data_IF_119959594327
#
_entry.id   IF_119959594327
#
_cell.length_a   1.000
_cell.length_b   1.000
_cell.length_c   1.000
_cell.angle_alpha   90.00
_cell.angle_beta   90.00
_cell.angle_gamma   90.00
#
_symmetry.space_group_name_H-M   'P 1'
#
loop_
_entity.id
_entity.type
_entity.pdbx_description
1 polymer ?
#
# COMPACT_ATOMS: atom_id res chain seq x y z
N UNK A 1 -4.88 6.53 -3.71
CA UNK A 1 -5.66 6.58 -2.42
C UNK A 1 -4.75 5.21 -1.34
N UNK A 2 -4.84 3.84 -2.30
CA UNK A 2 -4.16 3.14 -1.52
C UNK A 2 -2.75 3.23 -0.84
N UNK A 3 -1.72 3.64 -1.87
CA UNK A 3 -0.47 4.46 -1.21
C UNK A 3 -0.29 5.59 -0.49
N UNK A 4 -1.32 6.07 0.13
CA UNK A 4 -1.29 7.33 0.79
C UNK A 4 -1.00 6.77 2.27
N UNK A 5 -1.67 5.23 2.22
CA UNK A 5 -2.00 4.78 3.85
C UNK A 5 -0.57 4.73 4.91
N UNK A 6 0.21 4.74 3.85
CA UNK A 6 1.45 4.81 4.60
C UNK A 6 2.15 5.74 5.35
N UNK A 7 1.88 6.86 4.68
CA UNK A 7 2.00 8.28 5.45
C UNK A 7 1.13 8.60 6.94
N UNK A 8 -0.43 7.60 6.95
CA UNK A 8 -1.07 7.25 7.99
C UNK A 8 -1.01 6.37 8.74
N UNK A 9 0.55 5.52 9.21
CA UNK A 9 1.25 4.96 9.84
C UNK A 9 1.63 5.76 10.99
N UNK A 10 0.80 6.62 11.40
CA UNK A 10 1.19 7.57 12.61
C UNK A 10 2.49 7.46 13.32
N UNK A 11 3.58 7.08 12.70
CA UNK A 11 5.09 7.69 12.90
C UNK A 11 5.45 8.88 12.28
N UNK A 12 4.80 9.96 11.74
CA UNK A 12 4.79 11.35 11.39
C UNK A 12 4.32 12.02 12.13
N UNK A 13 5.18 13.10 12.95
CA UNK A 13 4.78 14.42 13.89
C UNK A 13 3.63 15.58 13.28
N UNK A 14 4.30 15.72 11.50
CA UNK A 14 3.69 16.30 11.22
C UNK A 14 2.06 15.99 10.88
N UNK A 15 1.43 14.69 10.78
CA UNK A 15 0.59 14.29 10.54
C UNK A 15 -0.72 14.11 11.72
N UNK A 16 0.74 12.95 12.60
CA UNK A 16 -0.24 12.69 14.11
C UNK A 16 0.38 13.06 15.06
N UNK A 17 0.81 14.43 15.15
CA UNK A 17 0.70 15.32 15.98
C UNK A 17 0.07 16.14 16.39
N UNK A 18 -0.76 16.71 15.42
CA UNK A 18 -1.83 17.69 15.70
C UNK A 18 -3.22 16.92 15.70
N UNK A 19 -3.20 15.83 15.66
CA UNK A 19 -4.90 14.72 15.50
C UNK A 19 -4.40 13.67 16.79
N UNK A 20 -3.30 13.12 17.01
CA UNK A 20 -3.23 12.13 18.09
C UNK A 20 -3.19 10.86 16.69
N UNK A 21 -2.11 9.95 17.73
CA UNK A 21 -2.24 8.81 17.19
C UNK A 21 -2.61 8.12 17.21
N UNK A 22 -3.92 7.63 18.17
CA UNK A 22 -4.77 7.13 18.05
C UNK A 22 -5.67 7.16 17.23
N UNK A 23 -6.39 8.58 16.37
CA UNK A 23 -7.24 9.05 15.89
C UNK A 23 -6.77 8.57 14.50
N UNK A 24 -5.52 9.11 13.72
CA UNK A 24 -4.77 8.77 13.17
C UNK A 24 -4.66 7.10 12.56
N UNK A 25 -4.35 5.89 13.48
CA UNK A 25 -4.64 4.81 13.57
C UNK A 25 -6.30 4.62 13.10
N UNK A 26 -6.70 4.83 13.64
CA UNK A 26 -8.51 4.51 13.56
C UNK A 26 -8.64 5.25 11.95
N UNK A 27 -8.12 6.02 11.68
CA UNK A 27 -8.48 6.37 10.42
C UNK A 27 -7.54 5.66 9.20
N UNK A 28 -6.46 5.42 9.27
CA UNK A 28 -5.97 4.18 8.90
C UNK A 28 -6.90 2.89 8.51
N UNK A 29 -6.84 2.34 9.60
CA UNK A 29 -7.64 0.92 9.53
C UNK A 29 -9.22 1.10 9.04
N UNK A 30 -9.72 2.29 9.01
CA UNK A 30 -11.31 2.42 8.33
C UNK A 30 -10.87 2.20 6.64
N UNK A 31 -9.80 3.03 6.34
CA UNK A 31 -9.93 4.00 4.99
C UNK A 31 -9.24 2.20 4.30
N UNK A 32 -8.47 1.48 5.08
CA UNK A 32 -7.37 0.64 4.82
C UNK A 32 -8.74 -0.91 4.31
N UNK A 33 -9.64 -0.93 5.26
CA UNK A 33 -11.22 -1.56 5.14
C UNK A 33 -11.90 -1.32 3.95
N UNK A 34 -12.30 0.27 3.81
CA UNK A 34 -13.39 0.71 2.69
C UNK A 34 -12.43 0.66 1.94
N UNK A 35 -11.23 0.62 1.19
CA UNK A 35 -10.67 0.30 0.16
C UNK A 35 -10.20 -1.06 -0.55
N UNK A 36 -10.02 -2.04 1.02
CA UNK A 36 -9.83 -2.89 0.32
C UNK A 36 -11.23 -3.59 -0.09
N UNK A 37 -12.54 -3.33 0.24
CA UNK A 37 -13.61 -3.60 -0.51
C UNK A 37 -13.89 -3.29 -1.70
N UNK A 38 -13.86 -1.79 -1.80
CA UNK A 38 -13.74 -1.06 -3.59
C UNK A 38 -12.53 -2.05 -4.23
N UNK A 39 -11.13 -2.24 -4.05
CA UNK A 39 -10.52 -3.15 -4.69
C UNK A 39 -11.05 -5.04 -4.70
N UNK A 40 -11.99 -4.73 -3.99
CA UNK A 40 -12.66 -6.70 -4.46
C UNK A 40 -13.30 -6.27 -5.30
N UNK A 41 -13.93 -5.46 -5.12
CA UNK A 41 -15.41 -4.96 -6.17
C UNK A 41 -14.65 -4.75 -8.03
N UNK A 42 -13.28 -4.07 -7.50
CA UNK A 42 -12.61 -3.51 -8.99
C UNK A 42 -12.70 -4.37 -10.33
N UNK A 43 -12.44 -5.83 -10.22
CA UNK A 43 -11.94 -6.41 -11.12
C UNK A 43 -13.88 -6.40 -12.18
N UNK A 44 -14.75 -6.57 -11.23
CA UNK A 44 -16.08 -6.52 -11.94
C UNK A 44 -16.09 -5.30 -12.53
N UNK A 45 -16.14 -4.11 -11.88
CA UNK A 45 -16.37 -2.95 -12.63
C UNK A 45 -15.84 -2.77 -14.28
N UNK A 46 -15.18 -3.34 -14.78
CA UNK A 46 -14.54 -2.98 -15.86
C UNK A 46 -15.11 -4.37 -16.91
N UNK A 47 -15.72 -3.47 -18.10
CA UNK A 47 -16.29 -4.76 -19.06
C UNK A 47 -15.27 -3.96 -20.25
N UNK A 48 -14.66 -4.75 -21.18
CA UNK A 48 -14.62 -4.18 -22.51
C UNK A 48 -15.23 -4.89 -23.68
N UNK A 49 -15.52 -4.33 -24.51
CA UNK A 49 -15.92 -4.62 -25.77
C UNK A 49 -15.29 -6.11 -26.65
N UNK A 50 -14.05 -5.70 -26.66
CA UNK A 50 -13.09 -6.66 -27.00
C UNK A 50 -12.01 -7.47 -26.22
N UNK A 51 -11.55 -8.61 -26.45
CA UNK A 51 -10.79 -9.72 -25.71
C UNK A 51 -8.90 -8.70 -25.62
N UNK A 52 -8.84 -8.77 -26.92
CA UNK A 52 -7.03 -9.00 -27.22
C UNK A 52 -6.88 -7.07 -27.62
N UNK A 53 -5.36 -6.62 -27.97
CA UNK A 53 -5.99 -5.09 -28.64
C UNK A 53 -5.49 -5.27 -29.69
N UNK A 54 -6.19 -4.23 -30.20
CA UNK A 54 -5.82 -4.30 -31.34
C UNK A 54 -5.04 -3.57 -32.43
N UNK A 55 -4.20 -4.15 -33.43
CA UNK A 55 -3.09 -2.83 -33.46
C UNK A 55 -3.11 -1.36 -33.89
N UNK A 56 -4.75 -1.14 -34.47
CA UNK A 56 -5.19 -0.08 -34.59
C UNK A 56 -5.56 0.91 -33.38
N UNK A 57 -6.15 0.20 -32.44
CA UNK A 57 -6.71 0.74 -31.05
C UNK A 57 -5.63 1.47 -30.03
N UNK A 58 -4.95 2.68 -31.00
CA UNK A 58 -3.90 3.15 -30.47
C UNK A 58 -4.38 3.98 -28.92
N UNK A 59 -5.52 4.18 -28.79
CA UNK A 59 -6.14 4.49 -27.49
C UNK A 59 -6.42 3.45 -26.72
N UNK A 60 -6.45 2.48 -26.66
CA UNK A 60 -6.69 1.33 -25.75
C UNK A 60 -8.12 1.91 -25.46
N UNK A 61 -9.21 2.01 -26.18
CA UNK A 61 -10.53 1.97 -25.78
C UNK A 61 -11.13 0.99 -25.62
N UNK A 62 -10.87 0.12 -26.68
CA UNK A 62 -11.87 -1.11 -26.80
C UNK A 62 -10.97 -2.15 -25.92
N UNK A 63 -10.26 -2.26 -25.65
CA UNK A 63 -9.50 -3.25 -24.63
C UNK A 63 -8.93 -2.86 -23.54
N UNK A 64 -8.65 -3.42 -22.58
CA UNK A 64 -7.90 -3.64 -21.44
C UNK A 64 -6.36 -4.28 -21.41
N UNK A 65 -4.99 -3.51 -21.12
CA UNK A 65 -4.24 -4.08 -20.66
C UNK A 65 -3.74 -5.56 -20.00
N UNK A 66 -4.36 -6.32 -20.11
CA UNK A 66 -4.56 -7.18 -19.28
C UNK A 66 -3.72 -8.09 -19.59
N UNK A 67 -2.19 -8.15 -20.21
CA UNK A 67 -1.59 -9.19 -20.48
C UNK A 67 -1.27 -10.14 -19.27
N UNK A 68 0.00 -10.99 -18.94
CA UNK A 68 0.22 -12.00 -18.28
C UNK A 68 0.92 -11.38 -17.08
N UNK A 69 1.44 -10.11 -17.13
CA UNK A 69 2.12 -9.50 -15.94
C UNK A 69 1.53 -8.84 -15.33
N UNK A 70 0.87 -8.09 -16.10
CA UNK A 70 -0.57 -7.10 -15.61
C UNK A 70 -1.59 -8.18 -14.94
N UNK A 71 -2.15 -8.86 -15.22
CA UNK A 71 -3.00 -10.10 -14.28
C UNK A 71 -2.17 -10.39 -13.40
N UNK A 72 -0.84 -11.20 -13.73
CA UNK A 72 -0.35 -11.91 -12.02
C UNK A 72 -0.53 -11.11 -10.80
N UNK A 73 0.46 -9.80 -11.36
CA UNK A 73 0.70 -8.76 -10.41
C UNK A 73 -0.47 -8.30 -9.58
N UNK A 74 -1.99 -7.80 -10.85
CA UNK A 74 -2.74 -7.35 -9.79
C UNK A 74 -3.54 -8.57 -8.98
N UNK A 75 -4.09 -9.68 -9.58
CA UNK A 75 -4.30 -10.91 -8.79
C UNK A 75 -3.25 -11.58 -7.57
N UNK A 76 -2.09 -11.33 -7.75
CA UNK A 76 -1.38 -11.65 -6.13
C UNK A 76 -1.28 -10.43 -5.36
N UNK A 77 -1.60 -9.03 -5.63
CA UNK A 77 -2.06 -7.92 -5.01
C UNK A 77 -2.85 -8.02 -4.28
N UNK A 78 -3.83 -8.76 -5.12
CA UNK A 78 -5.46 -8.73 -4.67
C UNK A 78 -5.42 -9.60 -3.43
N UNK A 79 -4.78 -11.19 -3.44
CA UNK A 79 -5.07 -11.83 -2.58
C UNK A 79 -4.28 -11.15 -1.29
N UNK A 80 -2.81 -10.91 -1.64
CA UNK A 80 -2.04 -10.41 -0.72
C UNK A 80 -2.78 -9.27 0.40
N UNK A 81 -3.37 -8.54 -0.57
CA UNK A 81 -4.11 -7.32 0.34
C UNK A 81 -5.00 -7.81 1.18
N UNK A 82 -5.75 -8.97 0.59
CA UNK A 82 -7.00 -9.53 1.56
C UNK A 82 -6.48 -10.41 3.16
N UNK A 83 -5.17 -10.99 2.30
CA UNK A 83 -4.55 -11.30 3.50
C UNK A 83 -3.64 -10.54 4.65
N UNK A 84 -3.08 -9.20 4.46
CA UNK A 84 -2.30 -8.18 5.46
C UNK A 84 -3.21 -7.26 5.90
N UNK A 85 -4.74 -7.53 5.36
CA UNK A 85 -6.19 -6.76 6.46
C UNK A 85 -6.24 -7.74 7.35
N UNK A 86 -6.71 -9.09 7.06
CA UNK A 86 -6.61 -10.04 8.09
C UNK A 86 -5.97 -10.04 8.97
N UNK A 87 -4.90 -9.98 8.40
CA UNK A 87 -3.48 -9.97 8.94
C UNK A 87 -3.07 -9.38 10.42
N UNK A 88 -4.01 -8.21 9.88
CA UNK A 88 -3.95 -6.67 10.78
C UNK A 88 -5.09 -6.72 11.41
N UNK A 89 -6.16 -7.14 11.45
CA UNK A 89 -7.18 -7.55 12.23
C UNK A 89 -7.22 -8.20 13.18
N UNK A 90 -6.63 -9.27 12.90
CA UNK A 90 -6.09 -10.78 14.14
C UNK A 90 -5.02 -10.30 14.62
N UNK A 91 -4.58 -9.41 14.70
CA UNK A 91 -2.60 -9.47 15.19
C UNK A 91 -2.72 -9.65 16.37
N UNK A 92 -3.47 -9.54 17.57
CA UNK A 92 -3.61 -9.68 18.97
C UNK A 92 -3.85 -11.13 19.05
N UNK A 93 -4.11 -12.46 17.84
CA UNK A 93 -4.38 -13.59 18.11
C UNK A 93 -3.66 -14.76 17.70
N UNK A 94 -2.85 -13.78 16.85
CA UNK A 94 -1.59 -13.89 16.01
C UNK A 94 -0.39 -14.46 17.19
N UNK A 95 0.27 -15.53 17.15
CA UNK A 95 1.27 -15.75 18.32
C UNK A 95 2.88 -15.03 18.06
N UNK A 96 2.67 -14.19 17.08
CA UNK A 96 3.74 -13.51 16.36
C UNK A 96 4.40 -12.59 17.55
N UNK A 97 5.13 -12.12 18.21
CA UNK A 97 5.43 -10.66 18.56
C UNK A 97 5.31 -9.31 17.53
N UNK A 98 5.01 -8.26 18.43
CA UNK A 98 4.61 -7.41 18.13
C UNK A 98 5.76 -6.73 16.71
N UNK A 99 6.92 -7.29 16.79
CA UNK A 99 8.03 -6.03 16.09
C UNK A 99 7.91 -6.99 14.92
N UNK A 100 7.95 -8.62 15.04
CA UNK A 100 7.77 -9.41 14.11
C UNK A 100 6.10 -9.22 13.22
N UNK A 101 5.15 -9.08 13.62
CA UNK A 101 4.22 -8.76 12.99
C UNK A 101 4.06 -7.27 12.48
N UNK A 102 4.90 -6.39 13.14
CA UNK A 102 5.25 -4.76 12.08
C UNK A 102 5.54 -5.01 10.97
N UNK A 103 6.92 -5.56 11.03
CA UNK A 103 7.73 -5.79 9.72
C UNK A 103 7.35 -6.50 8.85
N UNK A 104 6.80 -7.78 9.11
CA UNK A 104 6.56 -8.51 8.17
C UNK A 104 4.76 -7.49 7.34
N UNK A 105 4.03 -6.86 8.36
CA UNK A 105 2.97 -6.12 7.77
C UNK A 105 3.65 -4.89 6.87
N UNK A 106 4.75 -4.28 7.33
CA UNK A 106 4.98 -3.43 6.47
C UNK A 106 5.58 -3.79 5.13
N UNK A 107 6.43 -4.92 5.28
CA UNK A 107 6.96 -5.87 3.59
C UNK A 107 6.15 -5.84 3.13
N UNK A 108 5.00 -6.68 3.51
CA UNK A 108 3.36 -7.54 2.54
C UNK A 108 2.97 -6.04 2.33
N UNK A 109 3.00 -4.69 2.88
CA UNK A 109 2.09 -3.52 1.96
C UNK A 109 3.28 -3.08 1.24
N UNK A 110 4.95 -3.45 1.04
CA UNK A 110 5.69 -2.84 -0.05
C UNK A 110 5.04 -3.44 -0.95
N UNK A 111 5.38 -4.88 -0.92
CA UNK A 111 5.28 -5.79 -2.21
C UNK A 111 3.47 -5.56 -2.88
N UNK A 112 2.63 -5.13 -2.13
CA UNK A 112 1.12 -4.94 -2.40
C UNK A 112 1.46 -3.88 -3.24
N UNK A 113 2.27 -2.58 -2.84
CA UNK A 113 2.37 -1.48 -3.26
C UNK A 113 2.76 -1.12 -5.02
N UNK A 114 4.04 -2.17 -4.70
CA UNK A 114 5.10 -2.65 -6.39
C UNK A 114 4.11 -3.26 -7.03
N UNK A 115 2.98 -4.23 -6.46
CA UNK A 115 2.57 -5.08 -7.80
C UNK A 115 1.68 -4.24 -8.06
N UNK A 116 0.69 -3.67 -7.03
CA UNK A 116 -0.57 -2.24 -7.75
C UNK A 116 -0.55 -2.08 -8.43
N UNK A 117 0.69 -1.07 -8.06
CA UNK A 117 0.86 0.12 -9.25
C UNK A 117 1.87 -0.57 -10.33
N UNK A 118 2.51 -1.94 -10.87
CA UNK A 118 2.76 -2.22 -12.16
C UNK A 118 1.20 -2.69 -12.92
N UNK A 119 0.75 -3.61 -11.63
CA UNK A 119 -0.83 -3.87 -12.72
C UNK A 119 -2.03 -2.33 -13.03
N UNK A 120 -1.64 -1.18 -12.34
CA UNK A 120 -2.21 -0.48 -12.60
C UNK A 120 -1.91 0.72 -13.59
N UNK A 121 -0.54 0.78 -14.07
CA UNK A 121 -0.11 1.36 -14.76
C UNK A 121 -0.52 0.05 -16.15
N UNK A 122 -0.12 -1.07 -16.02
CA UNK A 122 0.06 -2.07 -17.29
C UNK A 122 -1.19 -1.71 -17.67
N UNK A 123 -2.46 -2.33 -16.90
CA UNK A 123 -3.96 -2.66 -17.26
C UNK A 123 -4.39 -1.41 -17.97
N UNK A 124 -4.10 -0.51 -16.97
CA UNK A 124 -5.27 0.86 -17.00
C UNK A 124 -5.40 1.83 -18.47
N UNK A 125 -5.78 1.98 -18.99
CA UNK A 125 -5.27 3.04 -20.22
C UNK A 125 -5.59 4.38 -20.40
N UNK A 126 -5.86 5.05 -18.73
CA UNK A 126 -6.06 6.11 -18.54
C UNK A 126 -4.32 6.03 -17.17
N UNK A 127 -4.52 5.06 -16.82
CA UNK A 127 -3.40 5.26 -15.28
C UNK A 127 -1.81 4.89 -16.12
N UNK A 128 -1.65 4.27 -17.70
CA UNK A 128 -0.54 4.08 -18.52
C UNK A 128 -0.17 5.54 -19.19
N UNK A 129 -1.31 6.63 -19.16
CA UNK A 129 -1.06 7.66 -19.28
C UNK A 129 0.62 8.55 -18.92
N UNK A 130 1.06 9.04 -19.49
CA UNK A 130 2.28 9.77 -18.57
C UNK A 130 2.35 10.34 -17.52
N UNK A 131 1.47 10.95 -17.12
CA UNK A 131 0.50 11.75 -15.93
C UNK A 131 0.88 11.22 -15.09
N UNK A 132 -0.33 10.35 -15.45
CA UNK A 132 -1.12 9.76 -14.26
C UNK A 132 0.10 8.59 -14.08
N UNK A 133 0.72 7.68 -14.53
CA UNK A 133 1.84 6.98 -14.53
C UNK A 133 3.21 7.97 -13.69
N UNK A 134 3.43 8.95 -14.12
CA UNK A 134 4.26 9.69 -12.65
C UNK A 134 3.65 9.79 -11.45
N UNK A 135 2.08 10.10 -11.37
CA UNK A 135 1.44 10.06 -10.24
C UNK A 135 1.41 8.79 -9.70
N UNK A 136 1.28 7.61 -10.57
CA UNK A 136 1.36 6.75 -9.52
C UNK A 136 2.75 6.17 -8.99
N UNK A 137 4.03 6.59 -9.49
CA UNK A 137 5.64 6.47 -9.17
C UNK A 137 5.84 6.92 -7.90
N UNK A 138 5.25 8.69 -8.39
CA UNK A 138 5.88 9.43 -7.52
C UNK A 138 5.18 8.87 -5.64
N UNK A 139 3.51 7.98 -6.15
CA UNK A 139 3.26 7.87 -4.57
C UNK A 139 3.51 6.33 -4.05
N UNK A 140 3.94 5.57 -4.86
CA UNK A 140 5.46 4.17 -4.92
C UNK A 140 6.28 4.93 -4.06
N UNK A 141 6.46 5.99 -4.02
CA UNK A 141 8.38 6.70 -4.23
C UNK A 141 8.04 7.27 -2.67
N UNK A 142 6.97 7.89 -2.64
CA UNK A 142 6.74 8.15 -1.29
C UNK A 142 6.20 7.14 -0.44
N UNK A 143 5.14 6.05 -0.73
CA UNK A 143 4.97 4.55 0.58
C UNK A 143 6.56 4.15 0.74
N UNK A 144 7.51 3.88 -0.18
CA UNK A 144 8.64 3.24 0.18
C UNK A 144 9.64 4.43 1.24
N UNK A 145 9.71 5.73 1.00
CA UNK A 145 10.11 6.48 1.34
C UNK A 145 10.03 6.72 3.13
N UNK A 146 8.62 6.41 2.98
CA UNK A 146 8.09 6.26 4.20
C UNK A 146 8.50 4.83 5.21
N UNK A 147 8.62 4.11 4.30
CA UNK A 147 9.24 2.69 5.28
C UNK A 147 10.53 2.99 5.65
N UNK A 148 11.25 3.46 4.68
CA UNK A 148 12.97 3.27 4.50
C UNK A 148 12.86 4.51 5.59
N UNK A 149 12.31 6.01 6.35
CA UNK A 149 12.27 6.32 7.24
C UNK A 149 12.41 6.24 8.33
N UNK A 150 11.07 4.95 8.63
CA UNK A 150 10.99 4.16 9.63
C UNK A 150 11.46 3.45 10.48
N UNK A 151 12.05 2.61 9.37
CA UNK A 151 12.43 1.42 9.54
C UNK A 151 14.59 1.15 9.54
N UNK A 152 14.60 2.19 9.08
CA UNK A 152 16.32 2.60 8.41
C UNK A 152 16.45 3.57 9.18
N UNK A 153 15.81 4.87 8.68
CA UNK A 153 16.96 6.25 8.86
C UNK A 153 16.34 6.72 10.52
N UNK A 154 15.31 6.29 11.35
CA UNK A 154 14.80 6.14 12.69
C UNK A 154 15.41 5.48 13.54
N UNK A 155 15.89 4.41 13.51
CA UNK A 155 16.44 3.83 14.08
C UNK A 155 17.83 4.10 14.09
N UNK A 156 18.88 4.35 12.71
CA UNK A 156 20.11 4.61 12.70
C UNK A 156 20.20 6.11 14.07
N UNK A 157 19.08 7.09 13.44
CA UNK A 157 19.35 8.08 14.47
C UNK A 157 19.08 7.86 15.71
N UNK A 158 18.48 7.27 16.10
CA UNK A 158 18.24 6.69 18.25
C UNK A 158 19.49 6.39 18.45
N UNK A 159 20.50 5.57 17.63
CA UNK A 159 21.22 4.62 17.47
C UNK A 159 22.41 5.60 18.39
N UNK A 160 22.38 7.00 17.40
CA UNK A 160 23.25 7.79 17.53
C UNK A 160 23.37 8.53 19.00
N UNK A 161 21.69 8.66 19.63
CA UNK A 161 21.56 9.39 20.77
C UNK A 161 21.11 8.35 21.70
N UNK A 162 21.32 7.47 22.28
CA UNK A 162 20.64 6.40 23.39
C UNK A 162 19.98 6.62 24.50
N UNK A 163 18.92 6.55 24.48
CA UNK A 163 18.37 6.74 25.98
C UNK A 163 18.43 5.81 26.90
N UNK A 164 18.70 6.45 27.99
CA UNK A 164 19.07 5.65 29.09
C UNK A 164 17.76 5.79 30.12
N UNK A 165 17.34 4.36 30.55
CA UNK A 165 16.31 4.16 31.66
C UNK A 165 16.70 4.14 32.85
N UNK A 166 16.35 5.22 33.45
CA UNK A 166 16.69 5.79 34.61
C UNK A 166 15.85 5.50 35.35
N UNK A 167 14.55 4.77 35.65
CA UNK A 167 14.00 4.31 36.53
C UNK A 167 12.41 3.83 35.65
N UNK A 168 12.19 2.92 36.20
CA UNK A 168 10.51 1.85 36.17
C UNK A 168 9.93 2.04 37.10
N UNK A 169 8.48 2.63 37.23
CA UNK A 169 7.84 2.53 38.18
C UNK A 169 6.35 1.39 37.67
N UNK A 170 6.54 0.88 38.77
CA UNK A 170 5.03 -0.02 38.37
C UNK A 170 3.10 0.53 38.96
#
# INVERSE_FOLDING_TARGET
>A
MLLMEFVLSGRFKSVSGPTGIDLTMRFHQLIARSLTAFILIHPFLYVTPLKHPLPWDTTGQLTLGLGTASILTGLLSWVLLVLLVLFAIFRDQLPYRYETWRLSHGLGAAVIAAMGTHHAIDAGRYSGHPHLTAYWLGMLGLAVFTLLYVYVITPLRQLRHPYRVVSVKK
#
